data_IF_741134543251
#
_entry.id   IF_741134543251
#
_cell.length_a   1.000
_cell.length_b   1.000
_cell.length_c   1.000
_cell.angle_alpha   90.00
_cell.angle_beta   90.00
_cell.angle_gamma   90.00
#
_symmetry.space_group_name_H-M   'P 1'
#
loop_
_entity.id
_entity.type
_entity.pdbx_description
1 polymer ?
#
# COMPACT_ATOMS: atom_id res chain seq x y z
N UNK A 1 -21.52 -11.05 3.02
CA UNK A 1 -22.31 -10.69 3.34
C UNK A 1 -23.31 -9.49 2.68
N UNK A 2 -23.74 -9.89 1.23
CA UNK A 2 -24.49 -8.17 0.76
C UNK A 2 -25.61 -8.56 1.91
N UNK A 3 -25.98 -7.08 2.50
CA UNK A 3 -27.36 -7.34 3.38
C UNK A 3 -28.21 -6.50 2.52
N UNK A 4 -29.18 -7.39 2.05
CA UNK A 4 -30.03 -6.77 0.88
C UNK A 4 -31.22 -5.75 1.86
N UNK A 5 -31.24 -5.87 2.98
CA UNK A 5 -32.32 -5.33 3.84
C UNK A 5 -31.93 -4.06 4.86
N UNK A 6 -30.57 -3.23 4.24
CA UNK A 6 -30.16 -1.87 4.32
C UNK A 6 -29.77 -2.01 5.80
N UNK A 7 -29.49 -3.06 6.67
CA UNK A 7 -28.88 -2.72 7.99
C UNK A 7 -27.41 -3.13 7.66
N UNK A 8 -26.56 -2.38 7.86
CA UNK A 8 -24.74 -2.53 7.68
C UNK A 8 -24.46 -3.57 9.00
N UNK A 9 -23.69 -4.38 8.07
CA UNK A 9 -23.41 -5.59 8.86
C UNK A 9 -22.59 -5.00 9.54
N UNK A 10 -22.33 -6.33 11.25
CA UNK A 10 -21.44 -5.57 12.08
C UNK A 10 -19.61 -6.37 11.80
N UNK A 11 -19.23 -5.19 10.88
CA UNK A 11 -17.74 -5.75 10.19
C UNK A 11 -16.54 -5.62 11.37
N UNK A 12 -17.04 -5.21 12.71
CA UNK A 12 -16.45 -5.49 14.12
C UNK A 12 -16.19 -6.86 14.05
N UNK A 13 -17.22 -8.07 13.71
CA UNK A 13 -16.79 -9.41 13.77
C UNK A 13 -15.54 -9.88 12.75
N UNK A 14 -14.93 -8.75 11.66
CA UNK A 14 -13.80 -8.88 11.37
C UNK A 14 -12.92 -9.82 12.50
N UNK A 15 -12.45 -8.95 13.38
CA UNK A 15 -11.61 -9.11 14.62
C UNK A 15 -11.44 -10.88 15.12
N UNK A 16 -12.73 -11.43 14.97
CA UNK A 16 -13.37 -12.58 15.37
C UNK A 16 -13.25 -13.64 14.10
N UNK A 17 -13.30 -13.48 13.17
CA UNK A 17 -12.88 -14.37 12.25
C UNK A 17 -14.16 -14.22 10.88
N UNK A 18 -15.44 -12.77 10.77
CA UNK A 18 -15.40 -12.74 9.44
C UNK A 18 -14.79 -12.36 8.26
N UNK A 19 -15.52 -13.15 7.54
CA UNK A 19 -14.66 -12.26 6.03
C UNK A 19 -15.56 -11.98 5.22
N UNK A 20 -15.34 -10.67 4.49
CA UNK A 20 -16.30 -9.36 4.15
C UNK A 20 -15.63 -9.11 2.90
N UNK A 21 -16.13 -9.25 1.76
CA UNK A 21 -15.98 -8.77 0.63
C UNK A 21 -17.26 -7.48 0.01
N UNK A 22 -16.27 -6.29 0.23
CA UNK A 22 -16.85 -5.21 -0.67
C UNK A 22 -17.00 -4.94 -1.98
N UNK A 23 -17.30 -5.32 -2.38
CA UNK A 23 -17.80 -5.13 -4.52
C UNK A 23 -17.84 -3.28 -4.78
N UNK A 24 -17.76 -3.00 -5.18
CA UNK A 24 -17.30 -1.87 -6.47
C UNK A 24 -18.36 -0.24 -5.23
N UNK A 25 -18.30 0.20 -4.85
CA UNK A 25 -18.56 1.39 -4.33
C UNK A 25 -18.05 2.52 -4.80
N UNK A 26 -18.95 3.67 -4.89
CA UNK A 26 -18.96 5.19 -4.88
C UNK A 26 -17.78 5.57 -3.75
N UNK A 27 -17.18 6.66 -4.62
CA UNK A 27 -16.43 7.57 -3.52
C UNK A 27 -16.68 8.16 -2.47
N UNK A 28 -18.18 8.54 -2.51
CA UNK A 28 -18.77 9.12 -0.90
C UNK A 28 -18.49 7.45 0.23
N UNK A 29 -19.26 6.69 -0.21
CA UNK A 29 -18.89 4.97 0.45
C UNK A 29 -17.71 4.85 0.99
N UNK A 30 -16.70 4.95 0.13
CA UNK A 30 -15.25 4.75 0.67
C UNK A 30 -14.61 5.76 1.34
N UNK A 31 -15.20 7.08 1.20
CA UNK A 31 -14.43 7.92 2.16
C UNK A 31 -15.37 8.51 3.53
N UNK A 32 -16.81 8.04 3.55
CA UNK A 32 -17.54 8.61 4.52
C UNK A 32 -17.26 7.61 5.53
N UNK A 33 -17.57 6.30 5.19
CA UNK A 33 -17.89 4.65 5.69
C UNK A 33 -16.41 4.13 5.81
N UNK A 34 -15.10 4.23 5.30
CA UNK A 34 -13.86 4.05 5.70
C UNK A 34 -12.83 4.79 5.78
N UNK A 35 -12.77 6.22 5.47
CA UNK A 35 -12.10 7.07 5.87
C UNK A 35 -11.21 6.77 4.65
N UNK A 36 -11.16 6.25 3.57
CA UNK A 36 -10.33 6.30 2.27
C UNK A 36 -10.12 7.46 1.40
N UNK A 37 -8.90 7.99 1.11
CA UNK A 37 -8.78 8.56 0.34
C UNK A 37 -9.04 8.21 -1.09
N UNK A 38 -9.84 8.91 -2.41
CA UNK A 38 -10.29 7.70 -3.18
C UNK A 38 -9.71 8.69 -4.63
N UNK A 39 -9.82 8.05 -5.58
CA UNK A 39 -9.71 8.58 -6.71
C UNK A 39 -10.36 7.95 -7.49
N UNK A 40 -10.99 9.00 -8.34
CA UNK A 40 -11.99 8.73 -9.68
C UNK A 40 -11.19 8.66 -11.07
N UNK A 41 -11.16 7.22 -11.99
CA UNK A 41 -10.40 7.58 -12.62
C UNK A 41 -11.49 6.24 -13.70
N UNK A 42 -11.26 6.89 -15.17
CA UNK A 42 -11.71 5.67 -15.51
C UNK A 42 -10.57 4.79 -16.39
N UNK A 43 -10.18 3.66 -15.93
CA UNK A 43 -8.97 3.15 -15.66
C UNK A 43 -9.25 2.16 -16.62
N UNK A 44 -8.92 1.65 -18.60
CA UNK A 44 -8.99 0.93 -18.79
C UNK A 44 -8.01 -0.43 -18.67
N UNK A 45 -7.41 -0.14 -17.46
CA UNK A 45 -6.41 -0.75 -18.08
C UNK A 45 -5.58 -0.67 -16.38
N UNK A 46 -5.09 -2.05 -15.30
CA UNK A 46 -5.05 -2.20 -14.02
C UNK A 46 -3.77 -3.33 -14.28
N UNK A 47 -2.79 -2.82 -12.91
CA UNK A 47 -1.27 -4.04 -13.29
C UNK A 47 -1.59 -4.80 -12.04
N UNK A 48 -0.63 -6.05 -12.41
CA UNK A 48 -0.76 -7.18 -11.29
C UNK A 48 0.53 -6.40 -10.04
N UNK A 49 -0.20 -6.52 -8.78
CA UNK A 49 1.55 -6.58 -7.93
C UNK A 49 1.59 -7.45 -7.49
N UNK A 50 0.69 -8.44 -7.10
CA UNK A 50 1.02 -10.01 -6.90
C UNK A 50 0.63 -10.90 -7.63
N UNK A 51 1.66 -10.80 -8.49
CA UNK A 51 1.28 -11.53 -9.95
C UNK A 51 1.01 -13.17 -9.55
N UNK A 52 1.23 -13.91 -8.52
CA UNK A 52 0.97 -15.20 -8.02
C UNK A 52 0.05 -15.27 -7.13
N UNK A 53 -1.17 -13.90 -7.09
CA UNK A 53 -1.84 -14.19 -5.76
C UNK A 53 -3.38 -15.44 -6.61
N UNK A 54 -3.84 -15.83 -5.95
CA UNK A 54 -4.73 -16.59 -5.72
C UNK A 54 -5.85 -16.13 -6.23
N UNK A 55 -6.42 -14.52 -6.29
CA UNK A 55 -7.54 -13.88 -6.69
C UNK A 55 -7.26 -13.87 -8.55
N UNK A 56 -5.98 -13.67 -8.51
CA UNK A 56 -5.26 -13.17 -10.39
C UNK A 56 -5.38 -14.67 -10.91
N UNK A 57 -5.40 -15.68 -10.05
CA UNK A 57 -5.68 -16.84 -10.67
C UNK A 57 -5.80 -17.11 -12.27
N UNK A 58 -5.49 -17.66 -13.64
CA UNK A 58 -5.76 -17.46 -14.55
C UNK A 58 -5.91 -16.23 -15.27
N UNK A 59 -5.78 -15.17 -15.19
CA UNK A 59 -5.82 -13.79 -15.60
C UNK A 59 -4.06 -13.31 -15.66
N UNK A 60 -4.16 -12.65 -16.90
CA UNK A 60 -2.72 -12.27 -17.18
C UNK A 60 -3.10 -11.16 -17.26
N UNK A 61 -1.66 -9.90 -17.52
CA UNK A 61 -2.02 -8.50 -17.79
C UNK A 61 -2.80 -8.33 -18.97
N UNK A 62 -3.12 -9.09 -20.11
CA UNK A 62 -3.85 -8.92 -21.20
C UNK A 62 -5.51 -9.05 -20.43
N UNK A 63 -5.76 -9.49 -19.56
CA UNK A 63 -6.81 -9.65 -19.12
C UNK A 63 -7.32 -8.87 -18.50
N UNK A 64 -6.44 -7.96 -17.87
CA UNK A 64 -7.04 -6.71 -17.00
C UNK A 64 -6.83 -5.51 -17.68
N UNK A 65 -7.34 -5.41 -18.67
CA UNK A 65 -7.89 -4.36 -19.57
C UNK A 65 -9.43 -4.43 -20.49
N UNK A 66 -9.62 -3.20 -20.74
CA UNK A 66 -10.60 -3.01 -21.97
C UNK A 66 -11.42 -4.07 -21.65
N UNK A 67 -12.23 -3.94 -20.58
CA UNK A 67 -13.15 -5.15 -20.27
C UNK A 67 -14.31 -4.54 -21.16
N UNK A 68 -15.36 -5.79 -21.92
CA UNK A 68 -16.61 -5.50 -22.07
C UNK A 68 -17.48 -5.21 -21.37
N UNK A 69 -18.05 -4.63 -22.22
CA UNK A 69 -19.83 -3.45 -21.43
C UNK A 69 -19.30 -2.23 -20.92
N UNK A 70 -20.24 -1.41 -19.92
CA UNK A 70 -20.23 -0.03 -19.65
C UNK A 70 -19.83 -0.52 -18.33
N UNK A 71 -19.16 0.54 -17.95
CA UNK A 71 -18.98 0.46 -16.26
C UNK A 71 -20.46 0.26 -15.31
N UNK A 72 -20.17 -0.51 -14.36
CA UNK A 72 -21.26 0.15 -13.25
C UNK A 72 -21.40 0.99 -12.47
N UNK A 73 -20.53 1.29 -12.01
CA UNK A 73 -20.45 2.34 -11.54
C UNK A 73 -19.44 3.65 -11.70
N UNK A 74 -20.16 4.73 -12.66
CA UNK A 74 -19.44 6.06 -12.80
C UNK A 74 -19.32 6.73 -11.74
N UNK A 75 -18.19 8.02 -11.76
CA UNK A 75 -18.31 8.96 -11.01
C UNK A 75 -18.94 9.96 -11.46
N UNK A 76 -19.99 11.28 -11.36
CA UNK A 76 -20.52 11.97 -11.86
C UNK A 76 -19.96 12.41 -13.18
N UNK A 77 -18.76 13.27 -12.65
CA UNK A 77 -17.91 13.42 -14.04
C UNK A 77 -17.52 12.80 -14.72
N UNK A 78 -17.01 11.54 -14.67
CA UNK A 78 -17.16 10.72 -16.21
C UNK A 78 -18.72 10.30 -16.79
N UNK A 79 -19.61 11.12 -16.27
CA UNK A 79 -21.07 10.96 -16.29
C UNK A 79 -21.09 11.68 -17.94
N UNK A 80 -21.49 11.47 -18.97
CA UNK A 80 -21.36 11.83 -20.24
C UNK A 80 -22.94 12.63 -20.11
N UNK A 81 -22.99 13.77 -20.06
CA UNK A 81 -24.03 14.72 -20.07
C UNK A 81 -23.98 15.13 -21.31
N UNK A 82 -24.73 14.79 -22.51
CA UNK A 82 -25.10 15.56 -23.53
C UNK A 82 -25.51 17.27 -23.69
N UNK A 83 -24.63 17.91 -23.02
CA UNK A 83 -25.32 19.25 -22.75
C UNK A 83 -24.58 20.22 -23.70
N UNK A 84 -25.62 21.06 -24.65
CA UNK A 84 -24.43 21.63 -25.74
C UNK A 84 -23.15 22.41 -25.18
N UNK A 85 -23.47 22.99 -24.34
CA UNK A 85 -21.81 23.09 -23.36
C UNK A 85 -20.78 22.41 -24.04
N UNK A 86 -21.39 21.11 -23.26
CA UNK A 86 -19.67 19.77 -24.02
C UNK A 86 -19.79 19.94 -25.22
N UNK A 87 -20.71 19.11 -25.81
CA UNK A 87 -20.86 18.70 -27.23
C UNK A 87 -20.28 19.74 -28.18
N UNK A 88 -20.12 21.42 -28.00
CA UNK A 88 -19.50 21.93 -28.82
C UNK A 88 -17.87 22.39 -28.38
N UNK A 89 -17.43 21.89 -27.69
CA UNK A 89 -15.86 22.00 -27.06
C UNK A 89 -15.87 20.58 -27.28
N UNK A 90 -15.48 19.84 -28.70
CA UNK A 90 -14.72 18.60 -28.36
C UNK A 90 -13.70 18.54 -28.32
N UNK A 91 -12.95 19.99 -27.77
CA UNK A 91 -11.58 20.01 -27.13
C UNK A 91 -11.52 20.24 -25.70
N UNK A 92 -10.30 20.25 -24.99
CA UNK A 92 -10.01 20.85 -24.10
C UNK A 92 -8.88 22.10 -24.17
N UNK A 93 -8.85 22.85 -23.67
CA UNK A 93 -7.92 23.77 -23.43
C UNK A 93 -6.50 23.77 -22.08
N UNK A 94 -5.09 23.03 -22.74
CA UNK A 94 -4.30 22.63 -21.64
C UNK A 94 -3.30 23.68 -21.90
N UNK A 95 -2.70 24.20 -21.38
CA UNK A 95 -1.52 25.42 -21.33
C UNK A 95 -1.51 25.71 -22.75
N UNK A 96 -2.81 26.21 -22.78
CA UNK A 96 -2.98 27.00 -24.14
C UNK A 96 -3.11 26.34 -25.34
N UNK A 97 -3.03 25.19 -25.06
CA UNK A 97 -3.13 24.49 -26.36
C UNK A 97 -4.54 23.38 -26.55
N UNK A 98 -5.62 23.35 -27.37
CA UNK A 98 -6.54 22.37 -27.71
C UNK A 98 -6.39 21.07 -27.93
N UNK A 99 -6.82 20.23 -26.97
CA UNK A 99 -6.52 18.88 -27.22
C UNK A 99 -7.94 17.60 -26.83
N UNK A 100 -7.88 17.40 -28.45
CA UNK A 100 -9.02 16.84 -28.62
C UNK A 100 -9.75 15.26 -27.70
N UNK A 101 -10.67 15.76 -27.16
CA UNK A 101 -11.19 14.33 -26.17
C UNK A 101 -12.39 13.41 -27.15
N UNK A 102 -11.90 13.38 -28.45
CA UNK A 102 -11.92 11.89 -29.12
C UNK A 102 -11.89 10.66 -29.27
N UNK A 103 -10.87 10.74 -28.05
CA UNK A 103 -10.36 9.17 -28.06
C UNK A 103 -10.67 9.10 -26.29
N UNK A 104 -12.04 9.61 -25.85
CA UNK A 104 -12.88 9.06 -24.74
C UNK A 104 -13.87 8.24 -25.47
N UNK A 105 -13.82 6.93 -24.65
CA UNK A 105 -14.88 5.68 -24.95
C UNK A 105 -16.21 5.90 -24.19
N UNK A 106 -16.19 6.82 -23.19
CA UNK A 106 -17.26 7.07 -22.29
C UNK A 106 -16.48 6.04 -21.10
N UNK A 107 -17.49 5.36 -20.77
CA UNK A 107 -17.05 4.17 -19.50
C UNK A 107 -17.30 2.83 -20.17
N UNK A 108 -17.03 2.81 -21.49
CA UNK A 108 -16.49 1.13 -22.41
C UNK A 108 -15.42 1.26 -21.84
N UNK A 109 -14.82 -0.28 -21.51
CA UNK A 109 -13.83 -0.53 -21.51
C UNK A 109 -13.27 -0.74 -20.33
N UNK A 110 -13.97 0.05 -19.52
CA UNK A 110 -13.19 0.59 -18.37
C UNK A 110 -13.28 -1.00 -17.17
N UNK A 111 -12.55 -0.77 -16.40
CA UNK A 111 -11.78 -2.08 -15.70
C UNK A 111 -11.79 -1.55 -14.08
N UNK A 112 -11.85 -0.43 -13.87
CA UNK A 112 -11.70 -0.22 -12.45
C UNK A 112 -12.45 1.32 -12.67
N UNK A 113 -13.42 2.30 -11.66
CA UNK A 113 -13.88 3.49 -11.80
C UNK A 113 -13.43 4.22 -10.50
N UNK A 114 -13.15 3.78 -9.36
CA UNK A 114 -13.11 4.06 -8.22
C UNK A 114 -11.66 3.52 -7.50
N UNK A 115 -10.79 3.97 -7.37
CA UNK A 115 -9.69 3.72 -6.68
C UNK A 115 -9.13 4.05 -5.44
N UNK A 116 -8.88 3.37 -4.58
CA UNK A 116 -8.47 3.51 -3.25
C UNK A 116 -6.96 4.31 -3.17
N UNK A 117 -6.31 5.07 -2.55
CA UNK A 117 -5.43 5.33 -2.08
C UNK A 117 -4.40 4.61 -1.61
N UNK A 118 -3.60 3.88 -1.44
CA UNK A 118 -2.79 2.18 -0.37
C UNK A 118 -2.43 3.18 0.85
N UNK A 119 -3.20 2.69 2.05
CA UNK A 119 -3.49 3.42 3.59
C UNK A 119 -1.86 2.90 3.79
N UNK A 120 -1.15 3.58 4.55
CA UNK A 120 0.16 3.40 5.13
C UNK A 120 -0.07 2.66 6.82
N UNK A 121 -1.24 2.82 7.36
CA UNK A 121 -1.32 2.15 8.41
C UNK A 121 -2.41 0.83 8.16
N UNK A 122 -2.20 -0.26 9.30
CA UNK A 122 -2.80 -1.35 8.78
C UNK A 122 -2.00 -2.24 8.33
N UNK A 123 -2.77 -3.57 8.02
CA UNK A 123 -2.22 -4.66 7.08
C UNK A 123 -3.27 -4.72 6.10
N UNK A 124 -2.48 -3.74 4.91
CA UNK A 124 -3.30 -3.43 3.79
C UNK A 124 -2.32 -4.06 2.87
N UNK A 125 -3.31 -5.36 2.27
CA UNK A 125 -1.80 -6.01 0.81
C UNK A 125 -2.93 -5.62 -0.27
N UNK A 126 -2.45 -4.26 -1.28
CA UNK A 126 -2.89 -4.24 -2.14
C UNK A 126 -2.73 -5.45 -3.12
N UNK A 127 -2.81 -5.97 -4.13
CA UNK A 127 -3.17 -7.17 -5.38
C UNK A 127 -2.79 -6.73 -6.39
N UNK A 128 -3.76 -5.50 -6.86
CA UNK A 128 -3.28 -4.92 -8.01
C UNK A 128 -3.37 -3.36 -7.47
N UNK A 129 -3.02 -2.80 -8.80
CA UNK A 129 -2.22 -1.31 -9.09
C UNK A 129 -3.03 -0.62 -10.40
N UNK A 130 -3.21 1.02 -9.44
CA UNK A 130 -3.67 1.34 -11.02
C UNK A 130 -3.12 3.22 -10.49
N UNK A 131 -4.18 3.69 -11.93
CA UNK A 131 -4.22 5.42 -11.30
C UNK A 131 -2.70 5.70 -11.04
N UNK A 132 -3.07 7.39 -10.88
CA UNK A 132 -1.77 7.91 -11.00
C UNK A 132 -0.06 7.31 -10.28
N UNK A 133 0.81 7.61 -10.98
CA UNK A 133 2.11 6.88 -10.37
C UNK A 133 2.10 5.60 -9.16
N UNK A 134 0.63 4.50 -9.62
CA UNK A 134 0.72 3.58 -8.92
C UNK A 134 0.31 3.72 -7.35
N UNK A 135 -0.06 4.46 -7.33
CA UNK A 135 -0.40 4.72 -5.77
C UNK A 135 -1.70 4.35 -5.31
N UNK A 136 -2.67 4.03 -6.03
CA UNK A 136 -3.88 3.80 -6.22
C UNK A 136 -4.21 1.89 -6.24
N UNK A 137 -5.11 1.27 -5.22
CA UNK A 137 -5.47 -0.19 -5.70
C UNK A 137 -6.64 -0.35 -5.87
N UNK A 138 -7.11 -1.00 -7.25
CA UNK A 138 -8.79 -1.48 -7.07
C UNK A 138 -9.02 -2.91 -6.40
N UNK A 139 -8.18 -3.62 -6.25
CA UNK A 139 -7.97 -4.56 -5.32
C UNK A 139 -7.20 -5.25 -4.67
N UNK A 140 -7.82 -5.13 -2.82
CA UNK A 140 -7.01 -5.03 -2.28
C UNK A 140 -7.53 -5.62 -0.82
N UNK A 141 -6.72 -6.41 -0.16
CA UNK A 141 -7.06 -6.73 1.39
C UNK A 141 -6.81 -6.43 2.33
N UNK A 142 -7.93 -6.25 3.40
CA UNK A 142 -7.24 -5.49 4.91
C UNK A 142 -7.38 -6.84 5.42
N UNK A 143 -6.74 -7.31 6.85
CA UNK A 143 -6.59 -7.63 7.45
C UNK A 143 -6.35 -7.41 9.08
N UNK A 144 -7.30 -8.28 9.61
CA UNK A 144 -7.54 -7.42 11.40
C UNK A 144 -7.88 -8.65 11.89
N UNK A 145 -7.26 -9.06 13.22
CA UNK A 145 -7.75 -9.96 14.13
C UNK A 145 -7.60 -10.97 13.39
N UNK A 146 -8.78 -12.23 13.23
CA UNK A 146 -8.97 -13.70 12.63
C UNK A 146 -9.87 -13.47 11.25
N UNK A 147 -9.78 -12.05 10.80
CA UNK A 147 -10.97 -12.35 9.72
C UNK A 147 -10.23 -11.11 8.68
N UNK A 148 -10.88 -11.02 7.61
CA UNK A 148 -9.99 -10.19 6.51
C UNK A 148 -11.72 -9.08 5.92
N UNK A 149 -11.08 -8.18 5.47
CA UNK A 149 -11.78 -7.51 3.91
C UNK A 149 -11.27 -7.58 2.81
N UNK A 150 -12.19 -7.88 2.16
CA UNK A 150 -11.21 -7.49 0.45
C UNK A 150 -12.12 -6.12 -0.22
N UNK A 151 -11.63 -5.51 -0.18
CA UNK A 151 -11.63 -4.74 -1.06
C UNK A 151 -11.66 -4.92 -2.69
N UNK A 152 -13.00 -4.58 -3.28
CA UNK A 152 -12.89 -5.39 -5.19
C UNK A 152 -13.67 -3.70 -5.70
N UNK A 153 -12.67 -3.20 -6.35
CA UNK A 153 -13.60 -1.69 -7.22
C UNK A 153 -12.87 -2.28 -8.44
N UNK A 154 -12.36 -3.37 -8.92
CA UNK A 154 -12.34 -4.07 -10.13
C UNK A 154 -14.54 -3.93 -10.32
N UNK A 155 -14.88 -3.51 -11.60
CA UNK A 155 -16.08 -3.29 -12.13
C UNK A 155 -16.15 -5.04 -12.50
N UNK A 156 -16.49 -5.92 -11.30
CA UNK A 156 -17.06 -7.02 -11.93
C UNK A 156 -18.65 -7.14 -11.62
N UNK A 157 -19.36 -6.57 -10.97
CA UNK A 157 -20.64 -6.69 -10.62
C UNK A 157 -20.99 -5.65 -11.77
N UNK A 158 -22.26 -7.24 -12.62
CA UNK A 158 -23.33 -6.94 -13.79
C UNK A 158 -22.35 -7.07 -15.17
N UNK A 159 -21.19 -7.44 -14.91
CA UNK A 159 -20.23 -7.79 -16.28
C UNK A 159 -19.61 -9.10 -16.07
N UNK A 160 -20.11 -10.30 -15.09
CA UNK A 160 -19.19 -11.26 -15.35
C UNK A 160 -19.68 -12.22 -17.10
N UNK A 161 -21.17 -11.53 -17.16
CA UNK A 161 -21.66 -12.31 -18.33
C UNK A 161 -21.08 -11.93 -19.57
N UNK A 162 -20.58 -10.84 -19.42
CA UNK A 162 -20.23 -9.96 -21.01
C UNK A 162 -18.81 -10.11 -20.86
N UNK A 163 -17.85 -9.86 -19.73
CA UNK A 163 -16.30 -10.44 -19.67
C UNK A 163 -16.04 -11.70 -19.19
N UNK A 164 -15.41 -12.59 -19.75
CA UNK A 164 -14.60 -14.04 -18.96
C UNK A 164 -13.84 -13.30 -18.09
N UNK A 165 -12.80 -12.37 -18.03
CA UNK A 165 -11.95 -12.16 -17.08
C UNK A 165 -12.86 -11.28 -15.76
N UNK A 166 -13.39 -10.60 -15.90
CA UNK A 166 -14.30 -10.27 -14.63
C UNK A 166 -15.16 -11.54 -14.30
N UNK A 167 -15.49 -12.44 -14.87
CA UNK A 167 -16.32 -13.93 -14.12
C UNK A 167 -14.88 -14.70 -13.55
N UNK A 168 -14.21 -14.66 -14.29
CA UNK A 168 -12.59 -15.36 -14.06
C UNK A 168 -12.59 -14.78 -12.21
N UNK A 169 -12.44 -13.44 -12.21
CA UNK A 169 -12.18 -12.66 -10.94
C UNK A 169 -13.31 -13.38 -10.09
N UNK A 170 -14.47 -12.80 -10.62
CA UNK A 170 -15.53 -13.13 -9.24
C UNK A 170 -15.39 -14.48 -9.34
N UNK A 171 -14.92 -15.58 -9.59
CA UNK A 171 -15.01 -16.87 -9.16
C UNK A 171 -13.97 -17.10 -8.13
N UNK A 172 -12.87 -16.43 -8.76
CA UNK A 172 -11.37 -16.33 -7.96
C UNK A 172 -11.94 -15.67 -6.75
N UNK A 173 -12.33 -14.70 -6.54
CA UNK A 173 -12.90 -13.85 -5.48
C UNK A 173 -13.69 -15.07 -4.34
N UNK A 174 -14.71 -15.76 -4.38
CA UNK A 174 -15.34 -16.25 -3.52
C UNK A 174 -14.47 -17.93 -3.27
N UNK A 175 -13.93 -18.17 -4.11
CA UNK A 175 -13.03 -19.13 -3.83
C UNK A 175 -11.79 -18.99 -2.88
N UNK A 176 -11.15 -17.57 -3.04
CA UNK A 176 -10.27 -17.09 -2.16
C UNK A 176 -10.66 -17.22 -0.66
N UNK A 177 -11.77 -15.97 -0.72
CA UNK A 177 -12.56 -15.87 0.57
C UNK A 177 -12.79 -17.34 1.77
N UNK A 178 -13.23 -18.31 0.84
CA UNK A 178 -13.47 -19.56 1.53
C UNK A 178 -12.67 -20.17 2.16
N UNK A 179 -11.61 -20.08 1.26
CA UNK A 179 -10.20 -21.25 1.47
C UNK A 179 -9.30 -19.83 2.72
N UNK A 180 -9.39 -18.90 2.63
CA UNK A 180 -8.52 -17.79 3.31
C UNK A 180 -8.34 -18.14 4.84
N UNK A 181 -7.34 -17.96 5.24
CA UNK A 181 -6.99 -18.16 6.95
C UNK A 181 -6.40 -17.44 7.49
N UNK A 182 -5.75 -16.93 8.42
CA UNK A 182 -5.70 -15.87 9.17
C UNK A 182 -3.62 -16.05 9.49
N UNK A 183 -2.73 -15.23 9.41
CA UNK A 183 -1.37 -15.38 9.43
C UNK A 183 -1.34 -14.82 11.36
N UNK A 184 -0.20 -15.87 11.52
CA UNK A 184 0.28 -15.75 12.98
C UNK A 184 0.67 -13.98 13.08
N UNK A 185 0.38 -13.71 14.12
CA UNK A 185 1.07 -12.53 14.84
C UNK A 185 1.92 -12.14 15.62
N UNK A 186 2.56 -10.88 15.76
CA UNK A 186 4.16 -11.05 16.31
C UNK A 186 4.30 -9.66 16.78
N UNK A 187 4.91 -9.27 17.65
CA UNK A 187 5.30 -8.87 18.88
C UNK A 187 6.33 -7.25 18.36
N UNK A 188 6.34 -6.18 18.18
CA UNK A 188 7.48 -5.64 17.33
C UNK A 188 8.25 -4.85 19.04
N UNK A 189 9.42 -4.92 18.37
CA UNK A 189 10.50 -4.41 19.50
C UNK A 189 11.43 -3.73 18.55
N UNK A 190 11.59 -2.57 19.05
CA UNK A 190 12.59 -1.55 18.31
C UNK A 190 13.37 -1.05 18.64
N UNK A 191 14.90 -1.07 18.18
CA UNK A 191 16.06 -0.36 19.12
C UNK A 191 16.74 0.90 17.80
N UNK A 192 16.28 1.91 18.43
CA UNK A 192 17.82 2.91 17.34
C UNK A 192 17.29 4.26 17.66
N UNK A 193 17.02 5.02 16.78
CA UNK A 193 16.49 6.77 16.84
C UNK A 193 15.48 7.06 17.29
N UNK A 194 14.80 8.00 18.07
CA UNK A 194 13.45 8.37 18.76
C UNK A 194 12.81 8.75 17.37
N UNK A 195 13.32 9.25 16.23
CA UNK A 195 12.66 9.73 14.86
C UNK A 195 11.95 8.63 14.30
N UNK A 196 12.30 6.85 14.28
CA UNK A 196 11.91 5.93 14.03
C UNK A 196 11.04 5.52 15.09
N UNK A 197 11.24 5.65 16.29
CA UNK A 197 9.93 5.11 17.33
C UNK A 197 9.08 5.90 16.87
N UNK A 198 8.69 6.93 17.05
CA UNK A 198 7.87 8.06 16.65
C UNK A 198 7.01 7.86 15.38
N UNK A 199 7.78 7.32 13.80
CA UNK A 199 7.27 7.07 13.05
C UNK A 199 6.17 5.92 12.85
N UNK A 200 6.91 5.15 13.76
CA UNK A 200 6.21 3.32 14.05
C UNK A 200 4.82 3.62 14.70
N UNK A 201 5.24 4.66 15.62
CA UNK A 201 3.83 4.68 16.71
C UNK A 201 2.92 5.66 16.09
N UNK A 202 3.15 6.37 15.14
CA UNK A 202 2.14 7.38 14.10
C UNK A 202 1.86 6.60 13.43
N UNK A 203 2.42 5.11 12.77
CA UNK A 203 2.16 4.37 11.65
C UNK A 203 0.26 2.71 12.66
N UNK A 204 0.44 3.25 14.31
CA UNK A 204 -0.55 2.56 15.07
C UNK A 204 0.43 1.32 15.11
N UNK A 205 1.60 1.42 15.28
CA UNK A 205 2.37 -0.49 15.63
C UNK A 205 2.74 0.01 17.53
N UNK A 206 2.44 -1.04 17.94
CA UNK A 206 2.61 -1.18 19.34
C UNK A 206 3.67 -1.92 19.43
N UNK A 207 4.72 -0.63 19.77
CA UNK A 207 6.32 -0.95 20.09
C UNK A 207 6.48 -1.38 21.25
N UNK A 208 7.67 -2.25 21.92
CA UNK A 208 8.33 -2.56 23.27
C UNK A 208 9.63 -1.85 22.53
N UNK A 209 10.42 -1.23 23.52
CA UNK A 209 11.79 -0.58 23.26
C UNK A 209 12.68 -2.22 23.36
N UNK A 210 13.84 -2.31 23.24
CA UNK A 210 14.61 -3.22 23.52
C UNK A 210 16.21 -2.86 24.25
N UNK A 211 15.63 -3.58 25.45
CA UNK A 211 16.76 -2.95 26.70
C UNK A 211 17.79 -3.98 26.96
N UNK A 212 17.82 -5.04 26.35
CA UNK A 212 18.41 -6.80 26.42
C UNK A 212 17.57 -7.55 26.73
N UNK A 213 17.93 -8.77 26.45
CA UNK A 213 16.58 -9.87 27.38
C UNK A 213 16.46 -10.86 26.04
N UNK A 214 15.80 -11.86 26.20
CA UNK A 214 15.44 -12.78 25.13
C UNK A 214 14.68 -12.03 23.92
N UNK A 215 15.04 -12.65 22.94
CA UNK A 215 14.05 -12.32 21.61
C UNK A 215 13.87 -13.76 21.46
N UNK A 216 12.46 -13.86 21.09
CA UNK A 216 11.69 -15.07 20.53
C UNK A 216 10.87 -15.17 18.94
N UNK A 217 10.81 -16.17 18.21
CA UNK A 217 10.44 -16.21 17.04
C UNK A 217 9.04 -15.64 16.95
N UNK A 218 8.01 -15.23 17.91
CA UNK A 218 7.10 -14.35 18.20
C UNK A 218 7.28 -13.04 17.87
N UNK A 219 8.67 -12.27 18.07
CA UNK A 219 9.09 -11.39 17.92
C UNK A 219 9.41 -10.52 16.49
N UNK A 220 8.99 -9.26 16.33
CA UNK A 220 9.51 -8.72 14.73
C UNK A 220 10.49 -7.52 15.80
N UNK A 221 12.04 -8.00 15.28
CA UNK A 221 13.39 -6.70 15.31
C UNK A 221 13.12 -5.70 14.98
N UNK A 222 13.03 -4.20 14.84
CA UNK A 222 13.16 -3.15 14.32
C UNK A 222 14.22 -2.26 14.87
N UNK A 223 15.13 -1.96 13.97
CA UNK A 223 16.30 -1.54 13.66
C UNK A 223 16.81 -0.45 13.25
N UNK A 224 16.42 0.78 13.69
CA UNK A 224 16.78 2.14 13.06
C UNK A 224 18.04 2.44 13.52
N UNK A 225 18.48 3.81 12.69
CA UNK A 225 19.93 4.57 13.10
C UNK A 225 20.26 4.26 14.76
N UNK A 226 21.79 4.49 15.13
CA UNK A 226 21.97 4.29 15.98
C UNK A 226 21.83 2.62 16.58
N UNK A 227 20.46 2.02 16.46
CA UNK A 227 20.44 0.96 16.92
C UNK A 227 21.43 -0.32 16.87
N UNK A 228 22.30 -0.22 16.03
CA UNK A 228 23.47 -1.23 15.69
C UNK A 228 24.10 -1.22 17.22
N UNK A 229 24.66 -0.06 17.43
CA UNK A 229 25.79 -0.47 18.56
C UNK A 229 24.52 -0.67 19.75
N UNK A 230 23.91 -0.08 19.82
CA UNK A 230 23.01 -0.78 20.79
C UNK A 230 23.04 -2.31 21.25
N UNK A 231 22.98 -2.88 20.04
CA UNK A 231 23.31 -4.69 20.08
C UNK A 231 24.33 -5.21 19.59
N UNK A 232 25.05 -4.31 19.81
CA UNK A 232 26.85 -5.10 19.75
C UNK A 232 26.83 -6.30 21.20
N UNK A 233 26.55 -5.50 22.06
CA UNK A 233 26.81 -6.44 23.04
C UNK A 233 26.08 -7.61 23.32
N UNK A 234 24.76 -7.56 22.32
CA UNK A 234 23.57 -8.72 22.50
C UNK A 234 23.52 -9.65 21.10
N UNK A 235 24.87 -9.32 20.21
CA UNK A 235 25.16 -9.98 18.69
C UNK A 235 24.24 -11.62 19.10
N UNK A 236 25.03 -11.86 19.83
CA UNK A 236 24.93 -13.46 20.10
C UNK A 236 23.03 -13.88 19.88
N UNK A 237 22.43 -12.94 21.27
CA UNK A 237 21.07 -13.20 21.27
C UNK A 237 20.54 -12.77 19.74
N UNK A 238 20.75 -12.03 19.16
CA UNK A 238 20.62 -11.48 17.75
C UNK A 238 20.31 -12.70 16.88
N UNK A 239 21.58 -13.48 16.81
CA UNK A 239 21.95 -14.28 15.97
C UNK A 239 20.79 -15.77 16.43
N UNK A 240 20.49 -15.93 17.46
CA UNK A 240 19.65 -17.13 17.87
C UNK A 240 18.58 -16.86 17.94
N UNK A 241 17.92 -15.39 18.07
CA UNK A 241 16.36 -15.03 17.09
C UNK A 241 16.40 -15.42 16.03
N UNK A 242 17.40 -14.94 14.92
CA UNK A 242 17.30 -15.36 13.67
C UNK A 242 17.29 -16.36 13.25
N UNK A 243 18.33 -17.47 14.05
CA UNK A 243 17.94 -19.12 13.57
C UNK A 243 16.82 -19.83 14.25
N UNK A 244 16.09 -19.23 15.20
CA UNK A 244 14.96 -19.59 16.18
C UNK A 244 13.60 -18.93 14.79
N UNK A 245 13.62 -18.39 13.68
CA UNK A 245 13.03 -17.64 13.03
C UNK A 245 12.17 -16.61 13.21
N UNK A 246 12.92 -15.58 13.84
CA UNK A 246 12.78 -14.25 13.99
C UNK A 246 12.78 -13.35 12.74
N UNK A 247 12.04 -12.41 12.64
CA UNK A 247 12.31 -11.70 11.76
C UNK A 247 12.79 -10.09 12.29
N UNK A 248 13.57 -9.61 11.53
CA UNK A 248 14.26 -8.08 11.30
C UNK A 248 14.23 -7.11 10.26
N UNK A 249 13.97 -6.05 10.30
CA UNK A 249 13.56 -5.32 9.69
C UNK A 249 14.68 -3.78 10.16
N UNK A 250 15.48 -3.47 9.36
CA UNK A 250 16.90 -3.00 9.44
C UNK A 250 16.45 -1.17 8.19
N UNK A 251 16.30 -0.14 9.32
CA UNK A 251 16.01 1.21 8.01
C UNK A 251 17.06 2.26 8.54
N UNK A 252 17.73 2.31 7.22
CA UNK A 252 18.60 3.07 7.30
C UNK A 252 20.02 2.98 7.73
N UNK A 253 20.69 1.44 8.33
CA UNK A 253 21.31 1.17 8.85
C UNK A 253 22.67 1.43 7.70
N UNK A 254 24.05 1.80 8.07
CA UNK A 254 24.92 1.55 7.53
C UNK A 254 26.19 0.46 7.79
N UNK A 255 26.80 0.48 7.09
CA UNK A 255 27.78 -1.17 6.85
C UNK A 255 28.09 -1.47 8.29
N UNK A 256 29.22 -0.49 8.79
CA UNK A 256 29.90 -0.42 10.11
C UNK A 256 28.48 -0.84 11.16
N UNK A 257 27.08 -0.21 11.55
CA UNK A 257 26.36 -0.26 11.95
C UNK A 257 25.73 -1.76 12.09
N UNK A 258 25.31 -2.01 10.99
CA UNK A 258 24.66 -3.86 10.53
C UNK A 258 26.02 -4.96 11.08
N UNK A 259 27.14 -4.33 10.61
CA UNK A 259 28.41 -5.38 11.11
C UNK A 259 28.83 -5.86 12.15
N UNK A 260 27.55 -4.48 13.14
CA UNK A 260 28.05 -5.13 15.01
C UNK A 260 27.54 -6.09 15.69
N UNK A 261 26.41 -5.92 14.88
CA UNK A 261 25.39 -7.13 15.71
C UNK A 261 24.84 -8.64 14.50
N UNK A 262 24.62 -8.21 13.53
CA UNK A 262 24.30 -8.85 12.45
C UNK A 262 24.96 -10.52 12.73
N UNK A 263 24.66 -11.51 12.17
CA UNK A 263 25.44 -12.65 12.44
C UNK A 263 25.67 -12.72 10.79
N UNK A 264 25.51 -12.24 9.96
CA UNK A 264 25.95 -12.18 8.34
C UNK A 264 26.61 -10.46 8.34
N UNK A 265 27.65 -10.73 7.04
CA UNK A 265 28.67 -9.29 6.67
C UNK A 265 27.69 -8.64 5.44
N UNK A 266 27.54 -7.50 5.58
CA UNK A 266 27.09 -7.05 4.59
C UNK A 266 27.86 -5.61 4.19
N UNK A 267 28.03 -5.31 2.28
CA UNK A 267 29.21 -4.75 2.24
C UNK A 267 27.42 -3.34 1.61
N UNK A 268 27.94 -1.79 1.84
CA UNK A 268 27.23 -0.82 1.54
C UNK A 268 28.28 0.08 0.93
N UNK A 269 27.95 0.46 -0.41
CA UNK A 269 28.32 1.96 -1.06
C UNK A 269 27.20 2.96 -0.68
N UNK A 270 28.14 4.25 -0.29
CA UNK A 270 27.56 5.42 -0.51
C UNK A 270 27.19 5.64 -1.74
N UNK A 271 25.93 5.99 -2.01
CA UNK A 271 25.78 6.06 -3.95
C UNK A 271 24.53 6.74 -3.78
N UNK A 272 24.00 7.77 -4.65
CA UNK A 272 22.70 8.30 -5.36
C UNK A 272 21.71 7.44 -5.49
N UNK A 273 20.69 7.46 -4.86
CA UNK A 273 19.63 6.54 -4.54
C UNK A 273 17.90 7.90 -5.82
N UNK A 274 17.45 7.46 -6.51
CA UNK A 274 16.32 8.33 -7.30
C UNK A 274 15.74 7.36 -7.76
N UNK A 275 15.40 5.86 -8.29
CA UNK A 275 14.40 5.19 -8.34
C UNK A 275 15.68 3.94 -8.51
N UNK A 276 14.34 2.31 -9.08
CA UNK A 276 15.52 0.99 -8.80
C UNK A 276 14.21 0.45 -9.48
N UNK A 277 14.63 -0.79 -10.19
CA UNK A 277 13.32 -1.72 -11.04
C UNK A 277 14.04 -2.73 -10.34
N UNK A 278 12.72 -3.52 -9.81
CA UNK A 278 12.58 -5.31 -9.67
C UNK A 278 11.37 -5.50 -9.78
N UNK A 279 11.27 -7.65 -10.19
CA UNK A 279 9.98 -8.06 -10.45
C UNK A 279 9.20 -7.89 -8.91
N UNK A 280 8.03 -7.70 -9.07
CA UNK A 280 7.07 -7.63 -7.85
C UNK A 280 7.28 -9.11 -7.46
N UNK A 281 7.23 -9.02 -6.37
CA UNK A 281 7.00 -10.16 -4.96
C UNK A 281 6.12 -11.31 -5.16
N UNK A 282 6.54 -12.48 -4.97
CA UNK A 282 5.20 -13.64 -4.95
C UNK A 282 5.06 -13.77 -3.26
N UNK A 283 3.54 -14.61 -3.21
CA UNK A 283 3.10 -14.29 -1.75
C UNK A 283 3.50 -15.03 -0.63
N UNK A 284 4.50 -15.60 -1.01
CA UNK A 284 5.43 -16.50 0.46
C UNK A 284 6.54 -15.28 0.40
N UNK A 285 6.73 -14.24 0.15
CA UNK A 285 7.67 -13.36 0.13
C UNK A 285 7.73 -12.40 0.69
N UNK A 286 8.45 -12.06 1.84
CA UNK A 286 8.66 -11.19 3.18
C UNK A 286 8.51 -9.32 2.32
N UNK A 287 8.74 -9.44 1.42
CA UNK A 287 8.30 -8.26 0.90
C UNK A 287 7.28 -7.79 -0.47
N UNK A 288 6.15 -9.33 -0.34
CA UNK A 288 5.08 -9.19 -0.84
C UNK A 288 3.91 -8.17 -0.72
N UNK A 289 3.80 -7.28 -2.14
CA UNK A 289 2.86 -6.21 -2.25
C UNK A 289 3.70 -5.04 -1.87
N UNK A 290 5.60 -5.18 -2.81
CA UNK A 290 6.09 -4.10 -2.92
C UNK A 290 6.59 -4.04 -4.57
N UNK A 291 6.28 -3.09 -4.56
CA UNK A 291 6.97 -2.52 -6.47
C UNK A 291 8.18 -1.70 -6.70
N UNK A 292 8.74 -1.44 -7.74
CA UNK A 292 9.25 -0.62 -8.11
C UNK A 292 8.92 0.53 -7.19
N UNK A 293 7.72 1.53 -8.01
CA UNK A 293 6.65 2.67 -7.58
C UNK A 293 7.27 3.07 -5.79
N UNK A 294 7.27 1.92 -5.24
CA UNK A 294 6.95 2.23 -3.41
C UNK A 294 8.50 2.71 -3.15
N UNK A 295 9.55 2.36 -3.76
CA UNK A 295 11.65 2.89 -4.03
C UNK A 295 11.87 4.09 -4.53
N UNK A 296 10.54 4.68 -5.36
CA UNK A 296 10.73 5.91 -6.61
C UNK A 296 10.96 7.01 -4.91
N UNK A 297 12.13 7.60 -5.41
CA UNK A 297 12.74 9.19 -4.81
C UNK A 297 13.14 10.29 -5.71
N UNK A 298 11.94 10.97 -5.93
CA UNK A 298 12.25 12.33 -6.88
C UNK A 298 13.17 13.45 -6.19
N UNK A 299 13.47 13.19 -4.80
CA UNK A 299 14.65 14.15 -4.31
C UNK A 299 16.02 12.86 -4.33
N UNK A 300 17.20 13.26 -5.16
CA UNK A 300 17.87 12.54 -4.86
C UNK A 300 19.16 12.51 -3.98
N UNK A 301 19.34 11.54 -3.34
CA UNK A 301 19.96 11.20 -1.89
C UNK A 301 20.89 9.94 -2.08
N UNK A 302 22.16 10.52 -1.40
CA UNK A 302 23.03 9.61 -1.34
C UNK A 302 22.88 8.70 -0.20
N UNK A 303 22.61 7.76 -0.34
CA UNK A 303 22.23 6.33 0.85
C UNK A 303 23.58 5.40 0.66
N UNK A 304 23.45 4.71 1.47
CA UNK A 304 24.39 3.80 1.95
C UNK A 304 23.84 2.20 1.24
N UNK A 305 23.83 1.89 0.16
CA UNK A 305 23.25 1.39 -0.61
C UNK A 305 23.75 -0.15 -0.49
N UNK A 306 22.90 -1.54 -0.20
CA UNK A 306 23.43 -2.58 -0.26
C UNK A 306 24.47 -3.43 -1.83
N UNK A 307 25.04 -3.75 -1.31
CA UNK A 307 26.03 -4.59 -2.64
C UNK A 307 26.67 -5.59 -2.52
N UNK A 308 26.70 -6.37 -1.18
CA UNK A 308 26.40 -7.53 -0.74
C UNK A 308 26.42 -7.88 0.43
N UNK A 309 26.63 -9.24 0.72
CA UNK A 309 26.30 -9.76 1.55
C UNK A 309 24.67 -10.42 1.83
N UNK A 310 24.14 -9.85 0.88
CA UNK A 310 22.26 -10.23 0.97
C UNK A 310 21.80 -9.99 -0.17
N UNK A 311 20.58 -10.60 -0.62
CA UNK A 311 19.65 -10.69 -1.50
C UNK A 311 19.95 -9.45 -2.36
N UNK A 312 20.49 -8.14 -3.44
CA UNK A 312 20.21 -7.20 -3.81
C UNK A 312 19.33 -6.57 -4.24
N UNK A 313 18.39 -6.02 -4.38
CA UNK A 313 16.97 -5.47 -4.97
C UNK A 313 16.90 -3.90 -5.43
N UNK A 314 16.78 -4.27 -6.59
CA UNK A 314 17.12 -2.56 -7.61
C UNK A 314 18.70 -2.53 -7.57
N UNK A 315 18.86 -1.13 -6.78
CA UNK A 315 20.29 -0.78 -6.91
C UNK A 315 20.86 -0.97 -5.15
N UNK A 316 20.15 -1.69 -4.24
CA UNK A 316 20.46 -2.35 -3.15
C UNK A 316 19.74 -0.97 -2.26
N UNK A 317 18.75 -0.34 -2.42
CA UNK A 317 17.68 0.65 -1.77
C UNK A 317 17.44 -0.26 -1.01
N UNK A 318 16.74 -1.49 -1.45
CA UNK A 318 16.64 -2.84 -0.76
C UNK A 318 16.78 -4.10 -0.63
N UNK A 319 17.40 -4.97 0.24
CA UNK A 319 17.84 -6.37 0.08
C UNK A 319 16.90 -6.95 1.05
N UNK A 320 17.45 -8.02 1.25
CA UNK A 320 16.84 -9.62 1.59
C UNK A 320 17.67 -10.30 2.23
N UNK A 321 18.34 -10.61 3.25
CA UNK A 321 19.26 -12.21 3.47
C UNK A 321 18.23 -13.32 3.31
N UNK A 322 19.12 -14.03 2.44
CA UNK A 322 18.83 -15.34 1.67
C UNK A 322 18.91 -16.12 2.83
N UNK A 323 19.67 -16.41 3.71
CA UNK A 323 19.27 -17.29 4.75
C UNK A 323 19.04 -17.30 6.41
N UNK A 324 18.26 -15.61 6.33
CA UNK A 324 17.40 -15.18 8.03
C UNK A 324 16.75 -14.34 7.07
N UNK A 325 15.62 -14.31 7.90
CA UNK A 325 14.13 -13.23 7.85
C UNK A 325 15.13 -11.59 8.07
N UNK A 326 16.21 -10.96 7.33
CA UNK A 326 16.75 -10.03 7.57
C UNK A 326 16.13 -9.73 6.05
N UNK A 327 15.47 -8.19 6.11
CA UNK A 327 15.38 -6.94 5.56
C UNK A 327 15.53 -5.63 5.80
N UNK A 328 17.17 -5.02 4.50
CA UNK A 328 16.85 -3.74 4.72
C UNK A 328 16.66 -3.12 3.88
N UNK A 329 15.59 -1.97 4.62
CA UNK A 329 15.71 -0.61 3.83
C UNK A 329 15.96 0.77 3.88
N UNK A 330 16.64 1.21 3.31
CA UNK A 330 17.72 2.30 3.12
C UNK A 330 17.28 3.77 2.79
N UNK A 331 15.83 3.98 3.00
CA UNK A 331 15.31 5.28 2.58
C UNK A 331 14.10 5.18 3.63
N UNK A 332 14.29 5.60 5.20
CA UNK A 332 13.55 5.29 6.12
C UNK A 332 12.36 6.96 6.12
N UNK A 333 11.46 6.55 6.40
CA UNK A 333 10.49 7.69 6.41
C UNK A 333 10.49 8.59 6.96
N UNK A 334 11.11 8.81 8.15
CA UNK A 334 11.42 9.91 8.92
C UNK A 334 12.58 10.49 8.64
N UNK A 335 13.00 10.07 7.90
CA UNK A 335 14.30 11.26 7.12
C UNK A 335 13.94 11.96 6.05
N UNK A 336 13.04 11.85 5.71
CA UNK A 336 12.24 12.63 4.30
C UNK A 336 11.49 13.65 5.28
N UNK A 337 11.23 14.98 4.69
CA UNK A 337 10.66 15.83 5.49
C UNK A 337 9.05 15.68 5.37
N UNK A 338 8.33 15.82 6.37
CA UNK A 338 7.02 15.63 6.80
C UNK A 338 6.22 16.99 7.00
N UNK A 339 7.06 18.13 6.60
CA UNK A 339 6.44 19.35 7.61
C UNK A 339 5.50 19.92 6.53
N UNK A 340 4.36 20.01 6.84
CA UNK A 340 3.22 20.86 6.30
C UNK A 340 3.16 21.84 6.31
N UNK A 341 2.89 22.90 5.24
CA UNK A 341 2.98 23.13 3.90
C UNK A 341 4.59 22.95 3.33
N UNK A 342 4.82 21.98 2.92
CA UNK A 342 6.37 22.18 2.27
C UNK A 342 6.03 22.94 1.67
N UNK A 343 7.65 23.96 1.54
CA UNK A 343 7.89 25.10 0.85
C UNK A 343 7.90 24.40 -1.05
N UNK A 344 6.98 26.09 -1.60
CA UNK A 344 6.61 25.18 -2.99
C UNK A 344 7.89 25.04 -3.86
N UNK A 345 7.44 23.58 -4.18
CA UNK A 345 8.04 22.50 -5.10
C UNK A 345 8.50 21.70 -5.03
N UNK A 346 8.48 21.44 -2.93
CA UNK A 346 8.52 19.52 -2.50
C UNK A 346 8.16 18.88 -2.31
N UNK A 347 6.66 19.22 -3.16
CA UNK A 347 5.52 18.07 -3.36
C UNK A 347 5.95 16.39 -3.26
N UNK A 348 7.31 16.55 -4.24
CA UNK A 348 7.75 15.24 -4.03
C UNK A 348 8.27 14.62 -2.63
N UNK A 349 8.40 15.30 -2.07
CA UNK A 349 9.10 14.87 -0.62
C UNK A 349 7.80 14.13 -0.23
N UNK A 350 6.73 14.77 0.14
CA UNK A 350 5.63 14.03 0.60
C UNK A 350 4.85 13.04 0.09
N UNK A 351 5.15 12.55 -1.55
CA UNK A 351 5.06 11.37 -2.11
C UNK A 351 6.11 10.49 -2.10
N UNK A 352 7.46 10.80 -1.88
CA UNK A 352 8.45 9.59 -0.57
C UNK A 352 8.19 9.63 0.58
N UNK A 353 8.08 10.31 0.97
CA UNK A 353 7.50 9.94 2.60
C UNK A 353 6.49 8.90 2.59
N UNK A 354 4.91 9.15 1.85
CA UNK A 354 3.96 8.35 1.35
C UNK A 354 4.52 6.78 1.12
N UNK A 355 5.50 7.34 0.18
CA UNK A 355 5.61 4.97 -0.17
C UNK A 355 6.59 5.01 0.49
N UNK A 356 7.62 5.81 1.16
CA UNK A 356 8.29 4.96 2.21
C UNK A 356 7.59 4.44 3.19
N UNK A 357 6.90 5.29 4.04
CA UNK A 357 5.96 4.90 4.85
C UNK A 357 5.07 3.78 4.60
N UNK A 358 4.54 3.55 3.49
CA UNK A 358 3.37 2.27 2.90
C UNK A 358 4.30 0.97 3.00
N UNK A 359 6.07 1.30 2.58
CA UNK A 359 6.92 0.39 2.58
C UNK A 359 7.14 -0.32 3.48
N UNK A 360 7.39 0.37 4.82
CA UNK A 360 7.70 0.48 5.83
C UNK A 360 6.86 -0.88 6.89
N UNK A 361 5.53 -0.23 6.35
CA UNK A 361 3.77 -0.74 7.21
C UNK A 361 3.99 -1.94 6.20
N UNK A 362 3.88 -1.96 4.82
CA UNK A 362 4.15 -3.47 4.43
C UNK A 362 4.98 -4.64 5.37
N UNK A 363 6.01 -4.32 4.83
CA UNK A 363 7.00 -5.13 5.29
C UNK A 363 6.16 -5.77 6.61
N UNK A 364 6.08 -4.94 7.47
CA UNK A 364 6.17 -5.15 9.00
C UNK A 364 4.89 -6.34 8.98
N UNK A 365 3.99 -5.74 8.36
CA UNK A 365 2.40 -6.35 8.36
C UNK A 365 3.19 -8.24 7.35
N UNK A 366 3.70 -7.81 6.36
CA UNK A 366 4.24 -9.53 6.14
C UNK A 366 5.09 -10.33 7.07
N UNK A 367 6.14 -9.63 8.12
CA UNK A 367 6.24 -10.00 9.25
C UNK A 367 5.37 -10.70 10.25
N UNK A 368 4.18 -10.19 10.03
CA UNK A 368 2.97 -10.29 11.41
C UNK A 368 3.05 -9.34 12.28
N UNK A 369 3.28 -8.07 11.67
CA UNK A 369 3.21 -6.70 12.80
C UNK A 369 2.43 -5.51 11.92
N UNK A 370 1.35 -5.45 12.12
CA UNK A 370 0.20 -4.22 11.86
C UNK A 370 -0.22 -3.07 12.79
N UNK A 371 0.21 -1.97 11.86
CA UNK A 371 -0.64 -0.99 13.03
C UNK A 371 -2.25 -0.90 12.89
N UNK A 372 -2.20 -0.34 14.16
CA UNK A 372 -3.74 -0.23 14.48
C UNK A 372 -4.72 0.67 13.39
N UNK A 373 -6.26 0.64 13.12
CA UNK A 373 -6.95 0.99 12.28
C UNK A 373 -7.82 1.62 12.79
N UNK A 374 -8.87 2.83 12.61
CA UNK A 374 -10.46 3.02 12.61
C UNK A 374 -11.11 2.22 11.62
N UNK A 375 -10.45 1.69 11.08
CA UNK A 375 -11.48 1.10 9.79
C UNK A 375 -12.60 0.41 10.34
N UNK A 376 -12.59 -0.55 11.07
CA UNK A 376 -13.58 -1.46 11.46
C UNK A 376 -14.60 -0.70 12.16
N UNK A 377 -14.24 0.66 13.04
CA UNK A 377 -15.82 1.51 14.16
C UNK A 377 -16.10 2.23 12.91
N UNK A 378 -15.23 2.62 12.41
CA UNK A 378 -15.60 4.13 11.33
C UNK A 378 -16.74 3.51 10.27
N UNK A 379 -16.95 2.11 10.09
CA UNK A 379 -18.02 1.62 9.29
C UNK A 379 -19.39 1.85 10.21
N UNK A 380 -19.05 2.01 11.11
CA UNK A 380 -20.34 1.77 12.49
C UNK A 380 -20.75 3.45 12.62
N UNK A 381 -19.49 4.39 12.51
CA UNK A 381 -19.77 5.50 12.89
C UNK A 381 -18.67 6.43 11.72
N UNK A 382 -20.00 6.52 11.00
CA UNK A 382 -19.57 7.14 9.15
C UNK A 382 -19.06 8.54 9.55
N UNK A 383 -18.31 9.46 9.08
CA UNK A 383 -18.04 11.24 9.79
C UNK A 383 -19.43 11.71 8.57
N UNK A 384 -19.62 12.81 9.82
CA UNK A 384 -20.71 13.47 9.38
C UNK A 384 -20.59 14.45 8.36
N UNK A 385 -21.51 14.31 7.60
CA UNK A 385 -21.60 14.86 6.16
C UNK A 385 -20.80 17.20 6.38
N UNK A 386 -21.03 17.59 7.73
CA UNK A 386 -20.49 19.09 7.49
C UNK A 386 -19.08 18.79 7.89
N UNK A 387 -17.90 17.75 8.22
CA UNK A 387 -16.98 17.64 8.60
C UNK A 387 -16.61 17.06 7.09
N UNK A 388 -16.50 17.80 6.27
CA UNK A 388 -16.10 17.66 4.69
C UNK A 388 -14.77 18.25 4.45
N UNK A 389 -14.19 18.74 5.75
CA UNK A 389 -12.56 19.12 5.64
C UNK A 389 -11.61 17.56 5.63
N UNK A 390 -12.57 16.85 6.97
CA UNK A 390 -11.84 15.78 7.14
C UNK A 390 -12.09 14.74 6.68
N UNK A 391 -12.53 14.59 5.74
CA UNK A 391 -13.10 12.61 4.94
C UNK A 391 -12.38 12.05 5.19
N UNK A 392 -11.14 11.87 4.83
CA UNK A 392 -9.77 10.80 4.61
C UNK A 392 -8.86 11.03 6.25
N UNK A 393 -9.62 11.25 7.30
CA UNK A 393 -9.85 11.36 8.01
C UNK A 393 -8.08 10.28 8.64
N UNK A 394 -7.28 11.03 9.77
CA UNK A 394 -6.09 10.38 10.70
C UNK A 394 -6.49 9.30 11.13
N UNK A 395 -5.74 8.30 11.01
CA UNK A 395 -6.12 7.10 11.26
C UNK A 395 -5.47 5.42 10.11
N UNK A 396 -5.63 6.41 8.83
CA UNK A 396 -5.13 5.30 7.71
C UNK A 396 -3.95 5.85 6.84
N UNK A 397 -3.86 7.23 6.83
CA UNK A 397 -2.84 7.58 6.46
C UNK A 397 -1.89 8.81 7.53
N UNK A 398 -0.52 9.21 7.33
CA UNK A 398 0.31 9.53 8.05
C UNK A 398 0.34 11.28 7.58
N UNK A 399 -0.20 11.20 6.08
CA UNK A 399 0.16 13.00 6.09
C UNK A 399 -1.16 13.44 5.39
N UNK A 400 -1.07 14.70 4.71
CA UNK A 400 -2.56 15.07 4.08
C UNK A 400 -1.92 14.99 2.72
N UNK A 401 -3.37 14.90 1.75
CA UNK A 401 -3.30 15.17 0.52
C UNK A 401 -3.23 16.47 0.20
N UNK A 402 -2.60 16.71 -1.05
CA UNK A 402 -2.79 18.09 -1.93
C UNK A 402 -3.46 17.84 -3.08
N UNK A 403 -3.69 19.28 -3.00
CA UNK A 403 -4.61 19.36 -4.79
C UNK A 403 -3.52 18.80 -5.80
N UNK A 404 -2.13 19.00 -5.68
CA UNK A 404 -1.39 18.92 -6.81
C UNK A 404 -0.71 17.43 -6.90
N UNK A 405 -1.18 16.18 -5.57
CA UNK A 405 -0.75 15.32 -5.90
C UNK A 405 -0.94 14.22 -7.27
N UNK A 406 -2.06 14.39 -7.51
CA UNK A 406 -2.21 14.28 -8.84
C UNK A 406 -1.76 14.98 -10.14
N UNK A 407 -1.34 15.42 -10.61
CA UNK A 407 -1.37 16.51 -11.47
C UNK A 407 -2.47 15.77 -12.97
N UNK A 408 -2.98 14.87 -13.33
CA UNK A 408 -3.72 14.15 -14.36
C UNK A 408 -5.08 14.55 -13.48
N UNK A 409 -5.42 15.20 -12.65
CA UNK A 409 -6.96 15.08 -11.78
C UNK A 409 -7.53 16.15 -12.51
N UNK A 410 -7.22 17.20 -13.30
CA UNK A 410 -7.68 17.57 -13.95
C UNK A 410 -8.16 17.34 -15.48
N UNK A 411 -8.03 15.79 -15.71
CA UNK A 411 -8.00 15.46 -17.43
C UNK A 411 -8.77 14.42 -17.01
N UNK A 412 -9.35 14.16 -15.52
CA UNK A 412 -9.72 13.23 -14.96
C UNK A 412 -11.49 13.49 -15.71
N UNK A 413 -12.40 12.91 -16.03
CA UNK A 413 -13.49 13.11 -17.04
C UNK A 413 -14.68 12.29 -16.96
#
# INVERSE_FOLDING_TARGET
AVTVDGAAPDVSRVRDGLKVIVFEQTSEVLEKRFGFRVAEYGLRQVFKRVPNHLLLAGLDTEHLRDWRGEATILPPRLTYTLSPRFNTAPTVRWCDIEVPRLWRCGNRGNVASVLIEKPVRGDFLPIVDGGFSLQYSPLMEYREGKGMVLFCQMDVTGRTESDPAAETLARNIFRYIAAWKPRPTRKAVYVGDPNGKRHLELAGIALSSYEGGNLSADHVLIVGVGGGKHLAAHAAAVSDFLKAGGNLLALGLDEAEANLFLPLKVSMKKEEHIAAFFEPFGVNSLLVGLNPADVHNRDPRVLPLVKGGAVVIGNGVLAHAENANVVFWQLPPYTVARETPPPFGQYHLRRTYRRSSFLVSRVLANMGVAGSTPLLSRFHSPVPPNKAEKRWLEGLYLDQPEEWDDPYRFFRW
#
